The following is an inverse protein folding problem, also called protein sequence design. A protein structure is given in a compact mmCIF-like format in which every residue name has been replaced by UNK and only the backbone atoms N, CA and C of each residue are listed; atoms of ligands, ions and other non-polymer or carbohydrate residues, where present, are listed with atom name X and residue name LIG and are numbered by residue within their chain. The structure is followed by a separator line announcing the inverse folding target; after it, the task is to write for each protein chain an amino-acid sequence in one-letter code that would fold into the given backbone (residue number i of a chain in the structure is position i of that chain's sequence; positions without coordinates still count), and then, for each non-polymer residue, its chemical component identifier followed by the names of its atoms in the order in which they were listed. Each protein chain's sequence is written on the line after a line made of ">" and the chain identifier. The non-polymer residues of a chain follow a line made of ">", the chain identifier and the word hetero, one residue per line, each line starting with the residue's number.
data_IF_688901464882
#
_entry.id   IF_688901464882
#
_cell.length_a   1.000
_cell.length_b   1.000
_cell.length_c   1.000
_cell.angle_alpha   90.00
_cell.angle_beta   90.00
_cell.angle_gamma   90.00
#
_symmetry.space_group_name_H-M   'P 1'
#
loop_
_entity.id
_entity.type
_entity.pdbx_description
1 polymer ?
#
# COMPACT_ATOMS: atom_id res chain seq x y z
N UNK A 1 49.27 -7.54 23.38
CA UNK A 1 48.10 -7.17 23.84
C UNK A 1 47.47 -6.21 23.56
N UNK A 2 47.36 -4.99 24.41
CA UNK A 2 46.79 -3.86 23.61
C UNK A 2 46.79 -2.79 22.56
N UNK A 3 47.95 -3.98 21.19
CA UNK A 3 47.98 -3.26 19.73
C UNK A 3 46.53 -4.23 19.29
N UNK A 4 46.61 -5.44 19.37
CA UNK A 4 45.78 -6.42 18.78
C UNK A 4 44.22 -5.57 19.26
N UNK A 5 43.92 -5.30 20.35
CA UNK A 5 42.67 -4.94 21.20
C UNK A 5 41.99 -4.05 20.12
N UNK A 6 43.24 -2.47 19.91
CA UNK A 6 42.85 -1.10 19.49
C UNK A 6 42.66 -1.82 17.43
N UNK A 7 42.78 -2.74 17.40
CA UNK A 7 43.08 -3.24 15.56
C UNK A 7 41.57 -3.81 15.67
N UNK A 8 41.15 -4.42 16.14
CA UNK A 8 40.08 -5.11 16.59
C UNK A 8 39.02 -4.53 16.83
N UNK A 9 38.67 -3.59 17.40
CA UNK A 9 38.12 -2.44 17.95
C UNK A 9 37.96 -1.61 16.50
N UNK A 10 39.31 -1.42 15.49
CA UNK A 10 38.96 -0.06 14.57
C UNK A 10 38.21 -0.76 13.54
N UNK A 11 38.51 -2.41 13.35
CA UNK A 11 37.70 -2.72 12.62
C UNK A 11 36.73 -3.14 12.75
N UNK A 12 36.01 -3.23 13.71
CA UNK A 12 34.59 -3.54 14.55
C UNK A 12 33.88 -2.38 14.31
N UNK A 13 34.28 -0.95 14.34
CA UNK A 13 33.76 0.13 14.16
C UNK A 13 34.01 0.54 12.94
N UNK A 14 34.74 -0.10 11.35
CA UNK A 14 34.57 0.39 10.52
C UNK A 14 33.70 -0.79 9.91
N UNK A 15 33.61 -1.79 10.37
CA UNK A 15 32.48 -2.41 9.49
C UNK A 15 31.01 -2.23 10.09
N UNK A 16 30.99 -1.20 11.50
CA UNK A 16 29.19 -0.80 11.95
C UNK A 16 28.84 0.45 11.11
N UNK A 17 30.07 1.38 10.53
CA UNK A 17 29.67 2.27 9.76
C UNK A 17 29.80 2.10 8.36
N UNK A 18 30.11 0.95 7.71
CA UNK A 18 30.24 0.48 6.21
C UNK A 18 28.60 -0.08 6.18
N UNK A 19 27.84 -0.86 7.57
CA UNK A 19 26.79 -1.05 7.51
C UNK A 19 25.73 -0.26 7.63
N UNK A 20 26.08 1.09 8.47
CA UNK A 20 25.62 1.95 8.49
C UNK A 20 24.84 3.13 7.35
N UNK A 21 26.32 3.00 6.36
CA UNK A 21 25.89 3.60 5.53
C UNK A 21 25.39 2.96 4.15
N UNK A 22 25.05 1.85 4.31
CA UNK A 22 24.80 0.54 3.72
C UNK A 22 22.87 0.83 3.90
N UNK A 23 22.83 0.92 5.07
CA UNK A 23 21.20 1.04 5.80
C UNK A 23 20.96 2.53 5.24
N UNK A 24 21.70 3.49 5.53
CA UNK A 24 21.56 4.79 4.48
C UNK A 24 20.90 4.67 3.03
N UNK A 25 21.69 4.03 2.55
CA UNK A 25 21.99 3.96 0.69
C UNK A 25 20.41 3.04 0.44
N UNK A 26 19.96 2.46 0.81
CA UNK A 26 18.93 1.26 1.05
C UNK A 26 17.82 2.38 1.12
N UNK A 27 18.02 2.79 2.40
CA UNK A 27 16.51 3.86 2.91
C UNK A 27 16.68 5.09 2.03
N UNK A 28 17.81 5.62 1.45
CA UNK A 28 17.35 6.50 0.36
C UNK A 28 17.09 6.12 -0.99
N UNK A 29 17.37 4.67 -1.31
CA UNK A 29 16.87 4.12 -2.67
C UNK A 29 15.42 3.98 -2.84
N UNK A 30 14.73 3.02 -1.48
CA UNK A 30 13.88 2.38 -1.47
C UNK A 30 12.42 3.67 -1.04
N UNK A 31 12.93 4.36 0.02
CA UNK A 31 12.21 5.61 0.30
C UNK A 31 11.74 6.81 0.04
N UNK A 32 13.24 7.42 -0.49
CA UNK A 32 13.00 8.82 -1.27
C UNK A 32 12.65 8.90 -2.51
N UNK A 33 11.03 9.57 -2.84
CA UNK A 33 10.43 9.44 -3.93
C UNK A 33 11.15 10.19 -5.24
N UNK A 34 12.23 10.89 -4.46
CA UNK A 34 12.77 11.35 -5.69
C UNK A 34 13.59 10.90 -6.75
N UNK A 35 14.23 9.92 -5.89
CA UNK A 35 15.25 8.77 -6.40
C UNK A 35 15.24 7.77 -6.62
N UNK A 36 13.78 7.15 -5.55
CA UNK A 36 13.56 5.60 -5.60
C UNK A 36 13.37 5.20 -7.24
N UNK A 37 13.17 6.14 -8.39
CA UNK A 37 12.82 5.49 -9.53
C UNK A 37 14.42 5.15 -10.25
N UNK A 38 15.14 5.90 -10.15
CA UNK A 38 16.55 5.19 -10.17
C UNK A 38 16.70 4.22 -9.74
N UNK A 39 16.40 3.43 -8.51
CA UNK A 39 16.79 2.21 -8.11
C UNK A 39 15.76 1.11 -8.63
N UNK A 40 14.82 1.97 -8.39
CA UNK A 40 13.60 0.65 -9.01
C UNK A 40 13.90 -0.01 -10.32
N UNK A 41 14.46 1.09 -11.40
CA UNK A 41 14.29 0.60 -12.86
C UNK A 41 15.28 -0.02 -12.23
N UNK A 42 16.39 -0.08 -11.74
CA UNK A 42 17.90 -1.12 -11.95
C UNK A 42 17.81 -2.47 -11.50
N UNK A 43 16.46 -2.78 -10.55
CA UNK A 43 16.13 -3.80 -9.75
C UNK A 43 14.94 -4.39 -10.13
N UNK A 44 14.47 -3.16 -10.64
CA UNK A 44 13.04 -3.99 -11.17
C UNK A 44 13.36 -4.61 -12.82
N UNK A 45 13.15 -5.97 -12.79
CA UNK A 45 13.38 -6.75 -14.06
C UNK A 45 11.89 -6.68 -14.93
N UNK A 46 11.70 -6.17 -15.85
CA UNK A 46 10.92 -5.92 -16.60
C UNK A 46 10.18 -7.38 -16.60
N UNK A 47 8.83 -7.51 -16.05
CA UNK A 47 8.39 -8.83 -15.97
C UNK A 47 7.31 -9.03 -17.25
N UNK A 48 7.39 -9.49 -18.83
CA UNK A 48 6.54 -9.39 -20.09
C UNK A 48 5.35 -10.07 -19.68
N UNK A 49 4.94 -10.72 -18.76
CA UNK A 49 3.81 -11.02 -18.59
C UNK A 49 2.63 -10.00 -17.75
N UNK A 50 3.78 -8.98 -16.73
CA UNK A 50 3.04 -7.82 -15.85
C UNK A 50 3.09 -6.66 -16.90
N UNK A 51 3.85 -6.59 -17.89
CA UNK A 51 4.12 -5.22 -18.39
C UNK A 51 3.12 -5.24 -19.58
N UNK A 52 2.71 -6.66 -20.29
CA UNK A 52 1.46 -7.14 -20.96
C UNK A 52 -0.43 -6.35 -20.77
N UNK A 53 -0.11 -6.65 -18.84
CA UNK A 53 -1.22 -6.97 -18.63
C UNK A 53 -1.50 -5.20 -18.43
N UNK A 54 -0.33 -4.98 -17.79
CA UNK A 54 -0.52 -2.96 -17.37
C UNK A 54 -0.49 -2.12 -18.75
N UNK A 55 0.00 -2.82 -19.69
CA UNK A 55 0.09 -2.20 -21.24
C UNK A 55 -1.65 -2.40 -22.23
N UNK A 56 -2.06 -3.68 -21.25
CA UNK A 56 -3.47 -3.81 -21.89
C UNK A 56 -4.40 -3.21 -22.03
N UNK A 57 -5.56 -3.08 -22.79
CA UNK A 57 -6.69 -2.26 -23.49
C UNK A 57 -7.74 -1.97 -22.30
N UNK A 58 -7.73 -3.23 -20.87
CA UNK A 58 -8.16 -3.12 -19.81
C UNK A 58 -7.92 -2.05 -18.67
N UNK A 59 -6.29 -2.16 -18.68
CA UNK A 59 -5.81 -1.02 -17.67
C UNK A 59 -5.46 0.08 -18.30
N UNK A 60 -4.92 0.47 -19.46
CA UNK A 60 -4.83 1.91 -20.73
C UNK A 60 -5.65 2.65 -20.31
N UNK A 61 -7.29 1.40 -20.73
CA UNK A 61 -8.77 2.11 -21.23
C UNK A 61 -9.24 2.49 -19.48
N UNK A 62 -9.25 1.90 -18.64
CA UNK A 62 -9.42 2.25 -17.07
C UNK A 62 -8.54 4.13 -17.20
N UNK A 63 -7.36 3.97 -17.30
CA UNK A 63 -6.80 5.56 -16.76
C UNK A 63 -7.37 6.54 -17.71
N UNK A 64 -7.62 6.02 -19.43
CA UNK A 64 -8.13 7.29 -20.06
C UNK A 64 -9.65 7.43 -19.42
N UNK A 65 -10.39 6.31 -18.93
CA UNK A 65 -11.42 6.74 -18.12
C UNK A 65 -11.28 7.65 -16.91
N UNK A 66 -10.34 7.29 -16.48
CA UNK A 66 -10.04 8.26 -14.77
C UNK A 66 -9.60 9.77 -15.15
N UNK A 67 -9.07 9.40 -16.45
CA UNK A 67 -8.72 11.14 -16.68
C UNK A 67 -9.17 12.09 -17.09
N UNK A 68 -10.66 11.62 -17.52
CA UNK A 68 -11.80 11.87 -18.03
C UNK A 68 -12.50 12.22 -16.84
N UNK A 69 -12.82 11.36 -15.99
CA UNK A 69 -13.58 11.36 -14.91
C UNK A 69 -13.07 12.06 -13.53
N UNK A 70 -11.90 12.41 -13.25
CA UNK A 70 -11.56 12.66 -11.87
C UNK A 70 -11.89 14.61 -11.91
N UNK A 71 -12.67 14.86 -11.04
CA UNK A 71 -12.24 16.14 -10.22
C UNK A 71 -11.17 16.67 -10.11
N UNK A 72 -11.17 17.93 -9.91
CA UNK A 72 -9.72 18.49 -10.11
C UNK A 72 -9.14 18.27 -8.38
N UNK A 73 -7.60 18.53 -8.32
CA UNK A 73 -7.00 17.98 -7.15
C UNK A 73 -7.71 19.17 -5.85
N UNK A 74 -8.44 18.19 -5.45
CA UNK A 74 -9.01 18.42 -3.53
C UNK A 74 -7.74 18.27 -2.57
N UNK A 75 -7.91 19.28 -1.78
CA UNK A 75 -6.81 18.89 -0.80
C UNK A 75 -8.05 19.53 0.66
N UNK A 76 -7.54 18.70 1.33
CA UNK A 76 -7.74 18.84 2.81
C UNK A 76 -6.37 19.12 3.62
N UNK A 77 -6.28 19.78 5.06
CA UNK A 77 -5.57 19.71 6.27
C UNK A 77 -6.01 19.01 7.58
N UNK A 78 -5.13 18.75 8.16
CA UNK A 78 -5.06 18.31 9.24
C UNK A 78 -3.77 17.82 9.93
N UNK A 79 -4.13 18.58 11.61
CA UNK A 79 -3.00 18.63 12.27
C UNK A 79 -1.85 17.35 12.30
N UNK A 80 -2.40 15.84 12.05
CA UNK A 80 -1.64 14.87 11.76
C UNK A 80 -1.20 14.31 10.83
N UNK A 81 -1.36 14.57 9.42
CA UNK A 81 -1.12 14.79 8.00
C UNK A 81 -0.95 16.16 7.42
N UNK A 82 -0.65 17.24 8.09
CA UNK A 82 -0.40 18.46 7.23
C UNK A 82 -1.61 18.55 5.84
N UNK A 83 -1.24 19.22 4.56
CA UNK A 83 -2.05 18.83 3.76
C UNK A 83 -1.47 17.76 2.51
N UNK A 84 -3.13 17.00 2.64
CA UNK A 84 -3.00 16.18 1.57
C UNK A 84 -4.50 16.13 0.75
N UNK A 85 -3.91 15.56 -0.32
CA UNK A 85 -4.49 15.63 -2.13
C UNK A 85 -5.20 14.44 -2.03
N UNK A 86 -6.20 14.83 -2.98
CA UNK A 86 -7.03 13.12 -3.49
C UNK A 86 -7.73 13.69 -5.48
N UNK A 87 -8.33 13.14 -5.86
CA UNK A 87 -9.39 12.93 -6.92
C UNK A 87 -10.37 12.87 -5.88
N UNK A 88 -11.54 13.37 -6.66
CA UNK A 88 -12.91 12.74 -5.86
C UNK A 88 -13.48 12.56 -7.45
N UNK A 89 -14.70 11.45 -7.48
CA UNK A 89 -14.72 11.03 -8.90
C UNK A 89 -16.18 10.65 -8.16
N UNK A 90 -17.30 11.71 -8.29
CA UNK A 90 -18.63 11.34 -7.75
C UNK A 90 -19.26 10.40 -8.65
N UNK A 91 -20.60 9.77 -7.97
CA UNK A 91 -21.30 8.93 -8.81
C UNK A 91 -22.69 9.79 -9.46
N UNK A 92 -23.02 9.23 -10.68
CA UNK A 92 -23.62 9.52 -11.39
C UNK A 92 -24.86 9.96 -11.01
N UNK A 93 -25.35 9.40 -9.77
CA UNK A 93 -26.59 9.62 -9.22
C UNK A 93 -26.54 9.70 -7.67
N UNK A 94 -27.17 10.41 -7.14
CA UNK A 94 -26.89 10.71 -5.53
C UNK A 94 -26.59 9.47 -4.85
N UNK A 95 -25.84 9.13 -4.16
CA UNK A 95 -25.79 7.82 -3.48
C UNK A 95 -24.91 8.19 -2.32
N UNK A 96 -25.51 6.90 -1.34
CA UNK A 96 -24.84 7.04 0.02
C UNK A 96 -23.07 5.77 -0.06
N UNK A 97 -22.69 5.61 -0.99
CA UNK A 97 -21.42 4.57 -1.09
C UNK A 97 -20.65 5.54 -1.90
N UNK A 98 -19.49 4.75 -1.06
CA UNK A 98 -18.00 5.41 -1.29
C UNK A 98 -16.94 4.71 -0.87
N UNK A 99 -16.24 4.90 -2.19
CA UNK A 99 -14.97 4.15 -2.11
C UNK A 99 -13.72 4.67 -1.89
N UNK A 100 -12.73 4.74 -0.60
CA UNK A 100 -11.18 5.19 -0.59
C UNK A 100 -10.39 4.03 -1.38
N UNK A 101 -9.72 4.79 -2.29
CA UNK A 101 -8.45 3.96 -3.15
C UNK A 101 -7.60 3.98 -3.25
N UNK A 102 -6.62 3.33 -2.20
CA UNK A 102 -5.18 3.73 -1.61
C UNK A 102 -4.91 2.73 -3.21
N UNK A 103 -3.78 3.50 -3.54
CA UNK A 103 -2.35 2.89 -5.01
C UNK A 103 -1.69 2.47 -4.10
N UNK A 104 -0.62 1.54 -5.13
CA UNK A 104 0.48 0.69 -4.52
C UNK A 104 1.82 1.52 -4.34
N UNK A 105 3.07 1.53 -3.86
CA UNK A 105 3.93 2.09 -4.02
C UNK A 105 4.80 2.08 -5.59
N UNK A 106 5.44 3.08 -5.51
CA UNK A 106 6.01 3.93 -6.23
C UNK A 106 4.50 4.24 -7.76
N UNK A 107 3.66 4.54 -7.33
CA UNK A 107 2.44 5.04 -8.13
C UNK A 107 1.88 6.27 -7.78
N UNK A 108 0.40 6.09 -8.39
CA UNK A 108 -0.26 7.84 -8.37
C UNK A 108 -1.66 7.54 -8.83
N UNK A 109 -2.02 8.77 -8.06
CA UNK A 109 -3.74 7.95 -7.92
C UNK A 109 -4.35 7.36 -9.03
N UNK A 110 -4.22 7.89 -10.61
CA UNK A 110 -4.75 7.19 -11.63
C UNK A 110 -4.13 5.62 -11.39
N UNK A 111 -3.37 5.50 -10.96
CA UNK A 111 -2.94 3.64 -11.05
C UNK A 111 -4.45 2.68 -10.14
N UNK A 112 -5.14 3.48 -9.60
CA UNK A 112 -6.17 3.24 -8.71
C UNK A 112 -7.62 2.94 -9.59
N UNK A 113 -7.32 3.49 -10.83
CA UNK A 113 -8.27 3.52 -12.51
C UNK A 113 -9.40 2.59 -12.60
N UNK A 114 -8.51 1.29 -12.00
CA UNK A 114 -9.83 0.10 -12.69
C UNK A 114 -10.67 -0.30 -11.27
N UNK A 115 -9.84 -0.39 -10.35
CA UNK A 115 -10.94 -0.18 -8.89
C UNK A 115 -12.30 1.08 -9.47
N UNK A 116 -11.93 2.26 -9.42
CA UNK A 116 -12.78 3.74 -9.95
C UNK A 116 -13.64 2.99 -10.58
N UNK A 117 -12.82 2.60 -11.96
CA UNK A 117 -13.85 2.75 -13.23
C UNK A 117 -15.18 1.63 -12.43
N UNK A 118 -14.94 0.51 -11.53
CA UNK A 118 -15.42 -0.47 -11.45
C UNK A 118 -16.92 0.00 -10.41
N UNK A 119 -16.20 0.44 -9.15
CA UNK A 119 -17.10 1.20 -8.38
C UNK A 119 -17.90 2.41 -8.87
N UNK A 120 -17.72 3.11 -9.65
CA UNK A 120 -18.17 4.28 -10.49
C UNK A 120 -19.67 3.53 -10.93
N UNK A 121 -18.94 2.39 -11.79
CA UNK A 121 -20.09 1.70 -12.59
C UNK A 121 -21.19 1.25 -11.33
N UNK A 122 -20.69 0.42 -10.19
CA UNK A 122 -21.77 0.06 -9.17
C UNK A 122 -22.18 1.33 -8.72
N UNK A 123 -22.05 2.52 -8.94
CA UNK A 123 -23.10 3.90 -8.50
C UNK A 123 -22.25 4.11 -7.05
N UNK A 124 -20.77 4.14 -6.65
CA UNK A 124 -20.30 4.73 -5.70
C UNK A 124 -19.64 5.88 -6.43
N UNK A 125 -19.36 6.67 -5.37
CA UNK A 125 -18.43 7.79 -5.41
C UNK A 125 -16.99 6.96 -4.84
N UNK A 126 -15.74 7.75 -5.70
CA UNK A 126 -15.05 7.03 -5.34
C UNK A 126 -13.78 8.17 -4.68
N UNK A 127 -12.88 7.99 -4.19
CA UNK A 127 -12.45 9.40 -3.57
C UNK A 127 -10.45 8.32 -3.45
N UNK A 128 -10.06 8.70 -4.55
CA UNK A 128 -8.17 8.22 -4.99
C UNK A 128 -7.53 9.23 -4.56
N UNK A 129 -6.38 9.11 -3.06
CA UNK A 129 -6.06 9.92 -2.22
C UNK A 129 -4.41 9.80 -2.91
N UNK A 130 -3.60 11.06 -3.16
CA UNK A 130 -2.24 10.50 -3.50
C UNK A 130 -1.74 10.10 -1.72
N UNK A 131 -0.89 9.09 -1.95
CA UNK A 131 0.01 8.53 -0.75
C UNK A 131 1.18 9.62 -0.32
N UNK A 132 1.51 9.17 0.58
CA UNK A 132 2.55 10.22 1.26
C UNK A 132 3.80 9.96 0.15
N UNK A 133 4.80 10.81 0.00
CA UNK A 133 5.57 10.99 -1.21
C UNK A 133 5.45 10.83 -2.71
N UNK A 134 3.67 10.47 -3.15
CA UNK A 134 3.82 10.04 -4.28
C UNK A 134 2.56 10.54 -4.66
N UNK A 135 2.42 11.32 -6.05
CA UNK A 135 1.30 11.82 -6.79
C UNK A 135 1.31 13.12 -6.45
N UNK A 136 0.48 13.97 -5.78
CA UNK A 136 0.35 15.36 -5.54
C UNK A 136 1.48 15.76 -4.31
N UNK A 137 1.67 14.54 -3.53
CA UNK A 137 2.20 14.67 -1.87
C UNK A 137 3.36 15.72 -2.36
N UNK A 138 3.53 16.67 -1.62
CA UNK A 138 5.03 17.00 -1.66
C UNK A 138 6.17 16.80 -1.01
N UNK A 139 5.64 15.74 -0.14
CA UNK A 139 6.57 14.78 0.64
C UNK A 139 7.89 14.00 0.18
N UNK A 140 9.01 13.66 0.81
CA UNK A 140 9.92 13.43 0.13
C UNK A 140 10.20 11.61 0.26
N UNK A 141 9.50 11.53 1.28
CA UNK A 141 9.53 10.10 1.76
C UNK A 141 8.48 8.86 1.95
N UNK A 142 8.68 8.22 1.12
CA UNK A 142 7.38 6.97 1.24
C UNK A 142 7.05 6.59 2.93
N UNK A 143 6.07 6.45 3.54
CA UNK A 143 5.94 5.69 4.14
C UNK A 143 5.21 4.20 4.31
N UNK A 144 5.15 3.50 3.33
CA UNK A 144 4.71 2.04 3.11
C UNK A 144 3.59 1.96 3.73
N UNK A 145 2.56 3.08 3.91
CA UNK A 145 0.81 2.95 4.37
C UNK A 145 1.24 3.67 5.93
N UNK A 146 2.42 3.47 6.73
CA UNK A 146 2.69 3.68 8.20
C UNK A 146 1.85 4.90 8.41
N UNK A 147 1.97 6.15 7.54
CA UNK A 147 1.43 6.92 7.80
C UNK A 147 0.25 7.53 6.78
N UNK A 148 0.26 6.64 6.00
CA UNK A 148 -0.71 6.68 4.82
C UNK A 148 -1.98 6.36 5.19
N UNK A 149 -1.80 4.95 6.47
CA UNK A 149 -3.59 5.54 7.42
C UNK A 149 -4.01 6.17 7.49
N UNK A 150 -3.22 7.29 7.70
CA UNK A 150 -3.84 8.55 8.63
C UNK A 150 -4.42 9.63 7.68
N UNK A 151 -3.95 9.41 6.39
CA UNK A 151 -4.46 10.24 4.72
C UNK A 151 -5.56 9.90 4.77
N UNK A 152 -5.81 8.20 5.00
CA UNK A 152 -6.98 7.25 4.37
C UNK A 152 -7.77 7.66 5.43
N UNK A 153 -7.73 8.06 6.63
CA UNK A 153 -8.86 8.04 7.66
C UNK A 153 -9.02 9.29 7.50
N UNK A 154 -8.01 10.75 7.30
CA UNK A 154 -8.71 12.04 6.69
C UNK A 154 -9.76 12.16 5.64
N UNK A 155 -9.55 11.09 4.83
CA UNK A 155 -10.57 11.26 3.70
C UNK A 155 -11.64 10.46 4.10
N UNK A 156 -11.90 9.49 4.90
CA UNK A 156 -13.00 9.08 5.78
C UNK A 156 -13.77 10.09 5.91
N UNK A 157 -12.91 11.02 7.29
CA UNK A 157 -13.48 11.97 8.08
C UNK A 157 -14.25 12.83 7.05
N UNK A 158 -13.55 13.39 5.94
CA UNK A 158 -14.02 14.54 5.03
C UNK A 158 -15.15 13.80 4.16
N UNK A 159 -15.45 12.81 3.83
CA UNK A 159 -17.01 12.18 3.34
C UNK A 159 -17.72 12.21 4.79
N UNK A 160 -17.97 11.96 5.87
CA UNK A 160 -18.69 11.86 6.66
C UNK A 160 -19.33 13.46 6.79
N UNK A 161 -17.94 14.42 6.61
CA UNK A 161 -18.70 15.50 6.80
C UNK A 161 -19.54 16.03 5.68
N UNK A 162 -19.13 15.51 4.65
CA UNK A 162 -20.28 15.94 3.09
C UNK A 162 -21.77 15.51 3.28
N UNK A 163 -21.30 13.86 3.77
CA UNK A 163 -22.47 12.58 4.01
C UNK A 163 -22.39 11.89 5.07
N UNK A 164 -23.51 12.31 6.03
CA UNK A 164 -23.39 11.81 7.56
C UNK A 164 -23.78 10.55 7.36
N UNK A 165 -24.15 10.19 6.62
CA UNK A 165 -24.66 9.19 6.51
C UNK A 165 -24.30 7.81 4.99
N UNK A 166 -22.77 8.32 4.68
CA UNK A 166 -22.17 7.57 3.79
C UNK A 166 -21.74 5.97 4.08
N UNK A 167 -21.96 5.16 3.55
CA UNK A 167 -21.27 3.70 3.32
C UNK A 167 -19.89 3.07 2.68
N UNK A 168 -19.18 3.28 3.88
CA UNK A 168 -17.52 3.30 2.96
C UNK A 168 -16.63 2.55 2.84
N UNK A 169 -16.04 1.91 1.33
CA UNK A 169 -15.02 0.51 1.44
C UNK A 169 -13.52 1.21 1.39
N UNK A 170 -12.77 0.70 2.40
CA UNK A 170 -11.89 1.15 2.14
C UNK A 170 -11.14 0.10 0.88
N UNK A 171 -10.20 0.12 0.10
CA UNK A 171 -10.02 -0.44 -0.96
C UNK A 171 -8.45 0.02 -1.37
N UNK A 172 -7.05 -1.37 -0.99
CA UNK A 172 -5.67 -0.91 -1.56
C UNK A 172 -5.04 -2.04 -2.09
N UNK A 173 -4.25 -1.84 -2.99
CA UNK A 173 -3.46 -2.65 -3.65
C UNK A 173 -2.02 -2.55 -2.94
N UNK A 174 -1.15 -3.59 -3.00
CA UNK A 174 0.24 -3.36 -2.63
C UNK A 174 0.41 -2.36 -1.11
N UNK A 175 1.54 -1.90 -1.61
CA UNK A 175 1.25 -0.65 -0.16
C UNK A 175 0.36 -0.39 -0.18
N UNK A 176 -0.80 0.24 -0.39
CA UNK A 176 -2.32 0.84 -0.61
C UNK A 176 -3.24 -0.87 0.39
N UNK A 177 -2.97 -1.83 0.27
CA UNK A 177 -3.47 -3.04 1.09
C UNK A 177 -3.03 -2.97 2.64
N UNK A 178 -1.65 -3.01 2.57
CA UNK A 178 -1.43 -2.15 3.93
C UNK A 178 -1.46 -0.94 4.20
N UNK A 179 -2.06 -0.07 3.69
CA UNK A 179 -2.38 1.27 4.40
C UNK A 179 -4.14 1.23 4.98
N UNK A 180 -4.85 0.51 3.67
CA UNK A 180 -5.80 0.33 4.46
C UNK A 180 -6.75 -0.92 5.83
N UNK A 181 -5.19 -1.64 5.77
CA UNK A 181 -5.16 -2.89 6.61
C UNK A 181 -4.72 -2.33 8.28
N UNK A 182 -3.56 -1.28 8.26
CA UNK A 182 -3.31 -0.58 9.16
C UNK A 182 -4.39 0.47 9.50
N UNK A 183 -4.83 1.31 8.68
CA UNK A 183 -6.41 1.95 9.29
C UNK A 183 -7.02 1.38 9.66
N UNK A 184 -7.45 0.05 9.33
CA UNK A 184 -8.36 -0.64 9.93
C UNK A 184 -8.21 -1.58 11.61
N UNK A 185 -7.01 -1.14 11.52
CA UNK A 185 -6.59 -1.12 13.36
C UNK A 185 -6.45 -0.20 14.04
N UNK A 186 -6.86 0.82 13.31
CA UNK A 186 -7.41 1.95 14.03
C UNK A 186 -8.93 1.98 14.47
N UNK A 187 -9.48 2.94 15.60
CA UNK A 187 -10.48 3.15 15.62
C UNK A 187 -11.68 3.99 14.56
N UNK A 188 -12.15 3.28 13.83
CA UNK A 188 -12.87 3.93 12.49
C UNK A 188 -14.26 4.04 13.04
N UNK A 189 -14.50 5.41 12.25
CA UNK A 189 -16.16 5.57 12.29
C UNK A 189 -16.88 4.16 11.77
N UNK A 190 -18.29 4.22 12.38
CA UNK A 190 -19.26 3.24 11.48
C UNK A 190 -19.62 3.01 10.57
N UNK A 191 -19.50 4.31 9.70
CA UNK A 191 -19.39 4.65 8.25
C UNK A 191 -18.53 3.45 7.60
N UNK A 192 -17.22 2.99 7.85
CA UNK A 192 -16.45 2.45 7.34
C UNK A 192 -17.24 0.81 7.01
N UNK A 193 -17.99 0.51 6.08
CA UNK A 193 -18.57 -0.56 6.45
C UNK A 193 -17.25 -2.07 6.08
N UNK A 194 -16.76 -1.72 5.18
CA UNK A 194 -15.72 -3.24 5.18
C UNK A 194 -14.51 -2.56 4.68
N UNK A 195 -13.59 -3.86 4.20
CA UNK A 195 -12.12 -3.34 3.13
C UNK A 195 -11.79 -4.25 2.33
N UNK A 196 -10.97 -4.11 1.21
CA UNK A 196 -10.37 -4.82 0.27
C UNK A 196 -9.00 -4.59 -0.18
N UNK A 197 -8.30 -5.92 0.70
CA UNK A 197 -6.97 -5.58 0.52
C UNK A 197 -6.42 -6.79 -0.38
N UNK A 198 -5.59 -5.97 -1.23
CA UNK A 198 -5.29 -6.97 -2.70
C UNK A 198 -3.30 -6.45 -2.64
N UNK A 199 -2.83 -7.96 -2.78
CA UNK A 199 -1.57 -8.47 -2.68
C UNK A 199 -0.63 -7.19 -1.55
N UNK A 200 -1.43 -7.01 -0.40
CA UNK A 200 -0.69 -6.66 0.63
C UNK A 200 0.29 -7.73 1.67
N UNK A 201 1.42 -7.08 2.07
CA UNK A 201 2.59 -7.66 3.11
C UNK A 201 2.18 -7.35 4.27
N UNK A 202 2.67 -8.69 5.06
CA UNK A 202 1.92 -8.94 6.40
C UNK A 202 2.83 -7.49 7.68
N UNK A 203 4.14 -7.42 7.25
CA UNK A 203 4.87 -6.79 7.57
C UNK A 203 6.04 -5.90 7.48
N UNK A 204 6.27 -4.63 7.09
CA UNK A 204 7.33 -3.85 6.37
C UNK A 204 8.69 -4.14 6.40
N UNK A 205 9.35 -5.05 7.84
CA UNK A 205 10.70 -5.09 7.68
C UNK A 205 10.60 -6.68 7.19
N UNK A 206 9.83 -7.98 7.07
CA UNK A 206 10.00 -8.51 6.45
C UNK A 206 9.73 -8.57 4.92
N UNK A 207 8.88 -7.57 4.52
CA UNK A 207 8.82 -7.11 3.07
C UNK A 207 10.18 -6.68 2.64
N UNK A 208 10.62 -5.75 3.25
CA UNK A 208 12.12 -5.18 2.61
C UNK A 208 13.38 -6.85 2.85
N UNK A 209 12.96 -7.14 3.94
CA UNK A 209 14.15 -8.58 4.21
C UNK A 209 13.78 -9.54 2.72
N UNK A 210 12.16 -9.74 2.76
CA UNK A 210 12.22 -10.49 1.29
C UNK A 210 13.04 -9.90 -0.20
N UNK A 211 12.67 -8.56 -0.37
CA UNK A 211 13.39 -7.82 -1.60
C UNK A 211 14.22 -7.79 -1.72
N UNK A 212 15.01 -7.62 -0.35
CA UNK A 212 16.74 -7.62 -0.28
C UNK A 212 17.38 -9.04 -0.53
N UNK A 213 16.64 -10.50 0.05
CA UNK A 213 17.38 -11.86 -0.40
C UNK A 213 16.79 -11.99 -1.98
N UNK A 214 15.95 -11.67 -2.48
CA UNK A 214 15.11 -12.01 -3.56
C UNK A 214 16.17 -11.59 -4.91
N UNK A 215 15.98 -10.17 -4.36
CA UNK A 215 17.03 -9.13 -5.55
C UNK A 215 18.02 -8.69 -5.39
N UNK A 216 18.55 -8.58 -4.30
CA UNK A 216 20.02 -8.36 -4.09
C UNK A 216 20.86 -9.64 -3.71
N UNK A 217 20.40 -10.44 -3.08
CA UNK A 217 20.98 -11.53 -2.13
C UNK A 217 21.67 -11.49 -1.58
N UNK A 218 20.72 -10.87 -0.85
CA UNK A 218 21.50 -10.01 0.60
C UNK A 218 20.71 -10.60 1.95
N UNK A 219 21.17 -10.51 3.08
CA UNK A 219 20.37 -11.24 4.23
C UNK A 219 19.58 -9.81 4.72
N UNK A 220 18.88 -10.10 4.96
CA UNK A 220 17.72 -8.78 5.98
C UNK A 220 18.70 -8.46 7.20
N UNK A 221 18.95 -8.94 7.82
CA UNK A 221 20.02 -8.48 8.68
C UNK A 221 21.66 -8.97 8.32
N UNK A 222 22.40 -7.46 8.66
CA UNK A 222 22.45 -6.21 9.28
C UNK A 222 21.35 -4.94 9.03
N UNK A 223 21.09 -5.42 7.32
CA UNK A 223 20.88 -4.24 6.42
C UNK A 223 19.80 -3.68 6.29
N UNK A 224 18.35 -4.22 6.52
CA UNK A 224 17.10 -3.98 6.78
C UNK A 224 17.42 -3.06 8.54
N UNK A 225 18.15 -3.59 9.34
CA UNK A 225 18.14 -3.49 10.70
C UNK A 225 18.70 -1.55 10.33
N UNK A 226 20.12 -1.79 9.78
CA UNK A 226 20.64 -0.53 8.88
C UNK A 226 19.57 0.48 8.82
N UNK A 227 18.65 -0.01 7.55
CA UNK A 227 17.74 0.98 6.83
C UNK A 227 17.02 1.56 8.17
N UNK A 228 16.57 0.42 9.03
CA UNK A 228 15.31 0.87 10.15
C UNK A 228 15.77 2.34 11.57
N UNK A 229 17.18 1.79 11.38
CA UNK A 229 17.75 2.48 12.44
C UNK A 229 18.05 3.95 11.54
N UNK A 230 18.02 3.71 10.61
CA UNK A 230 18.34 5.70 9.60
C UNK A 230 16.61 6.23 9.33
N UNK A 231 15.71 4.96 9.44
CA UNK A 231 14.13 5.60 9.63
C UNK A 231 14.21 5.97 10.37
N UNK A 232 14.24 5.49 11.52
CA UNK A 232 13.95 6.04 12.96
C UNK A 232 14.80 7.24 13.34
N UNK A 233 16.01 7.23 13.06
CA UNK A 233 16.84 8.65 13.24
C UNK A 233 16.37 9.75 12.22
N UNK A 234 16.00 9.70 11.16
CA UNK A 234 15.20 10.50 10.23
C UNK A 234 13.75 10.55 10.77
N UNK A 235 13.61 10.29 12.07
CA UNK A 235 11.73 10.64 12.11
C UNK A 235 10.79 10.18 11.09
N UNK A 236 10.97 9.20 10.32
CA UNK A 236 10.01 9.22 9.37
C UNK A 236 9.45 7.95 10.17
N UNK A 237 9.77 6.48 9.81
CA UNK A 237 8.88 5.65 10.74
C UNK A 237 9.89 3.95 11.32
N UNK A 238 9.17 3.18 11.73
CA UNK A 238 9.63 2.12 12.21
C UNK A 238 9.32 0.97 11.23
N UNK A 239 10.44 0.35 10.58
CA UNK A 239 9.89 -0.66 9.83
C UNK A 239 9.18 -1.81 10.42
N UNK A 240 9.82 -2.40 11.89
CA UNK A 240 9.56 -3.23 12.25
C UNK A 240 8.14 -2.92 13.06
N UNK A 241 7.74 -1.69 13.50
CA UNK A 241 6.18 -1.27 13.66
C UNK A 241 5.54 -0.85 12.65
N UNK A 242 5.72 -1.06 11.51
CA UNK A 242 4.83 -0.77 9.48
C UNK A 242 4.26 -2.25 9.86
N UNK A 243 3.19 -2.99 10.90
CA UNK A 243 2.86 -4.14 10.65
C UNK A 243 1.56 -4.38 10.66
N UNK A 244 1.08 -4.62 9.34
CA UNK A 244 -0.36 -5.25 9.33
C UNK A 244 -1.20 -6.24 9.74
N UNK A 245 -0.08 -7.08 9.67
CA UNK A 245 -0.41 -8.28 10.51
C UNK A 245 -1.03 -7.84 11.90
N UNK A 246 -0.32 -6.75 12.41
CA UNK A 246 -0.75 -6.69 13.89
C UNK A 246 -1.91 -5.48 13.90
N UNK A 247 -2.27 -5.01 12.75
CA UNK A 247 -3.16 -3.99 12.81
C UNK A 247 -4.65 -5.22 12.26
N UNK A 248 -4.80 -6.15 11.26
CA UNK A 248 -5.83 -6.87 11.38
C UNK A 248 -6.11 -7.11 12.63
N UNK A 249 -5.25 -8.06 13.09
CA UNK A 249 -5.59 -8.96 14.25
C UNK A 249 -6.82 -7.96 15.50
N UNK A 250 -6.84 -6.96 15.65
CA UNK A 250 -7.44 -6.04 16.11
C UNK A 250 -8.26 -5.20 15.84
N UNK A 251 -8.42 -5.43 14.55
CA UNK A 251 -9.29 -4.70 13.40
C UNK A 251 -11.00 -5.26 13.79
N UNK A 252 -11.98 -4.87 13.42
CA UNK A 252 -13.72 -5.10 13.87
C UNK A 252 -13.81 -5.07 12.05
N UNK A 253 -13.45 -4.45 11.47
CA UNK A 253 -13.78 -3.81 10.15
C UNK A 253 -14.53 -5.76 9.37
N UNK A 254 -15.06 -5.69 8.59
CA UNK A 254 -14.99 -6.85 7.71
C UNK A 254 -13.61 -6.94 6.58
N UNK A 255 -12.95 -7.59 6.12
CA UNK A 255 -11.97 -7.73 5.34
C UNK A 255 -12.03 -8.60 4.49
N UNK A 256 -11.93 -8.54 2.84
CA UNK A 256 -11.62 -9.53 2.06
C UNK A 256 -10.05 -9.22 1.51
N UNK A 257 -9.36 -10.50 1.50
CA UNK A 257 -8.02 -10.14 1.09
C UNK A 257 -7.92 -11.01 -0.30
N UNK A 258 -7.08 -10.65 -1.13
CA UNK A 258 -7.11 -11.54 -2.75
C UNK A 258 -5.69 -10.99 -2.72
N UNK A 259 -4.92 -12.02 -4.07
CA UNK A 259 -3.66 -12.06 -3.80
C UNK A 259 -3.25 -13.11 -5.38
N UNK A 260 -2.55 -12.78 -5.98
CA UNK A 260 -2.30 -13.38 -7.16
C UNK A 260 -0.78 -14.72 -6.62
N UNK A 261 -1.10 -16.12 -6.93
CA UNK A 261 -0.88 -16.96 -6.43
C UNK A 261 0.72 -16.81 -7.13
N UNK A 262 1.29 -16.59 -8.09
CA UNK A 262 2.70 -15.77 -8.96
C UNK A 262 3.48 -14.97 -8.51
N UNK A 263 2.57 -14.26 -7.54
CA UNK A 263 3.50 -13.07 -6.91
C UNK A 263 4.64 -13.23 -5.69
N UNK A 264 5.57 -12.99 -6.49
CA UNK A 264 7.39 -13.11 -5.78
C UNK A 264 7.58 -11.59 -5.42
N UNK A 265 6.97 -10.73 -5.56
CA UNK A 265 7.49 -9.45 -5.37
C UNK A 265 6.53 -9.44 -3.78
N UNK A 266 5.44 -9.05 -3.55
CA UNK A 266 5.03 -9.85 -2.02
C UNK A 266 4.52 -11.32 -1.81
N UNK A 267 5.31 -12.29 -1.41
CA UNK A 267 5.28 -13.49 -1.55
C UNK A 267 3.27 -13.66 -0.92
N UNK A 268 2.66 -14.82 -1.92
CA UNK A 268 1.57 -15.04 -1.67
C UNK A 268 1.16 -15.59 -0.46
N UNK A 269 2.16 -16.20 0.22
CA UNK A 269 1.82 -16.85 2.05
C UNK A 269 1.67 -15.83 2.96
N UNK A 270 2.27 -14.36 2.43
CA UNK A 270 1.43 -13.22 3.69
C UNK A 270 0.41 -13.11 3.35
N UNK A 271 -0.28 -13.42 2.29
CA UNK A 271 -2.36 -13.22 2.14
C UNK A 271 -2.63 -14.41 3.65
N UNK A 272 -1.98 -15.64 3.83
CA UNK A 272 -2.58 -16.39 4.66
C UNK A 272 -2.30 -16.34 5.68
N UNK A 273 -1.22 -15.20 6.29
CA UNK A 273 -0.88 -15.49 7.55
C UNK A 273 -1.60 -14.02 7.81
N UNK A 274 -1.82 -13.27 6.88
CA UNK A 274 -3.09 -12.04 6.97
C UNK A 274 -4.37 -12.54 7.43
N UNK A 275 -4.80 -13.37 6.40
CA UNK A 275 -5.47 -14.25 6.56
C UNK A 275 -6.46 -14.80 8.36
N UNK A 276 -5.19 -15.55 8.57
CA UNK A 276 -5.58 -16.14 9.69
C UNK A 276 -5.40 -15.29 10.47
N UNK A 277 -4.54 -13.93 10.69
CA UNK A 277 -4.73 -13.13 12.01
C UNK A 277 -5.49 -12.44 11.82
N UNK A 278 -6.68 -11.80 11.09
CA UNK A 278 -7.63 -10.94 11.31
C UNK A 278 -8.51 -11.50 12.10
N UNK A 279 -9.16 -10.53 13.45
CA UNK A 279 -9.75 -11.26 13.82
C UNK A 279 -11.44 -10.75 13.03
N UNK A 280 -11.38 -9.89 12.06
CA UNK A 280 -12.68 -9.02 11.96
C UNK A 280 -13.38 -10.49 10.89
N UNK A 281 -15.21 -10.19 10.74
CA UNK A 281 -15.41 -11.09 9.56
C UNK A 281 -14.26 -11.10 8.25
N UNK A 282 -14.07 -11.88 7.99
CA UNK A 282 -12.86 -12.20 6.38
C UNK A 282 -13.74 -12.83 5.41
N UNK A 283 -12.85 -12.97 4.43
CA UNK A 283 -12.82 -13.83 2.43
C UNK A 283 -11.53 -13.80 2.74
N UNK A 284 -11.11 -14.98 1.77
CA UNK A 284 -9.78 -14.36 0.83
C UNK A 284 -10.43 -15.22 -0.87
N UNK A 285 -9.66 -14.56 -1.27
CA UNK A 285 -9.87 -15.35 -3.07
C UNK A 285 -8.05 -15.22 -3.55
N UNK A 286 -7.71 -16.95 -3.70
CA UNK A 286 -6.11 -16.69 -4.49
C UNK A 286 -6.77 -16.16 -5.75
N UNK A 287 -6.07 -15.42 -6.85
CA UNK A 287 -6.20 -15.43 -8.05
C UNK A 287 -5.02 -16.43 -8.41
N UNK A 288 -5.47 -17.23 -9.52
CA UNK A 288 -4.38 -18.02 -9.87
C UNK A 288 -3.55 -17.44 -11.48
N UNK A 289 -1.85 -18.08 -11.08
CA UNK A 289 -0.97 -17.02 -11.61
C UNK A 289 -1.00 -15.68 -12.02
N UNK A 290 -1.72 -15.18 -11.25
CA UNK A 290 -1.37 -13.52 -11.29
C UNK A 290 0.19 -13.08 -10.55
N UNK A 291 0.94 -12.21 -10.73
CA UNK A 291 2.18 -11.57 -10.36
C UNK A 291 1.19 -10.54 -9.36
N UNK A 292 2.42 -9.86 -8.89
CA UNK A 292 2.31 -8.59 -7.71
C UNK A 292 1.05 -7.38 -8.52
N UNK A 293 0.61 -7.12 -8.01
CA UNK A 293 -0.80 -6.02 -8.41
C UNK A 293 -1.15 -6.21 -9.71
N UNK A 294 -1.72 -7.39 -9.91
CA UNK A 294 -2.11 -7.76 -11.71
C UNK A 294 -3.36 -8.80 -11.41
N UNK A 295 -4.01 -9.08 -9.99
CA UNK A 295 -5.06 -9.74 -10.06
C UNK A 295 -6.43 -9.27 -10.60
N UNK A 296 -6.94 -8.26 -10.25
CA UNK A 296 -8.03 -7.70 -10.80
C UNK A 296 -7.39 -7.17 -12.79
N UNK A 297 -6.32 -7.31 -13.65
CA UNK A 297 -6.52 -7.68 -14.47
C UNK A 297 -6.30 -9.22 -15.31
N UNK A 298 -5.85 -9.70 -14.44
CA UNK A 298 -5.62 -11.33 -14.42
C UNK A 298 -7.13 -12.18 -14.51
N UNK A 299 -8.02 -12.36 -13.69
CA UNK A 299 -9.16 -12.89 -13.74
C UNK A 299 -10.25 -11.46 -13.04
N UNK A 300 -10.35 -11.06 -13.72
CA UNK A 300 -11.46 -9.43 -13.42
C UNK A 300 -12.54 -9.94 -12.90
N UNK A 301 -13.28 -11.32 -13.51
CA UNK A 301 -14.64 -11.68 -13.40
C UNK A 301 -14.38 -12.35 -12.14
N UNK A 302 -13.58 -13.08 -11.91
CA UNK A 302 -13.58 -13.82 -10.38
C UNK A 302 -13.20 -12.66 -9.46
N UNK A 303 -12.10 -11.73 -9.75
CA UNK A 303 -11.58 -10.81 -8.87
C UNK A 303 -13.07 -9.71 -8.43
N UNK A 304 -13.53 -9.66 -9.42
CA UNK A 304 -15.25 -8.69 -9.04
C UNK A 304 -16.25 -9.59 -8.47
N UNK A 305 -16.49 -10.63 -8.85
CA UNK A 305 -17.42 -11.63 -8.13
C UNK A 305 -17.04 -11.76 -6.92
N UNK A 306 -16.18 -11.94 -5.94
CA UNK A 306 -15.59 -12.19 -4.88
C UNK A 306 -15.79 -10.78 -4.15
N UNK A 307 -15.48 -9.51 -4.72
CA UNK A 307 -15.12 -8.39 -3.76
C UNK A 307 -16.99 -8.11 -3.93
N UNK A 308 -17.95 -8.24 -4.78
CA UNK A 308 -19.22 -7.85 -4.38
C UNK A 308 -19.85 -8.60 -3.99
N UNK A 309 -19.47 -9.90 -4.07
CA UNK A 309 -20.55 -10.92 -3.25
C UNK A 309 -20.27 -10.25 -1.96
N UNK A 310 -18.68 -10.27 -1.30
CA UNK A 310 -18.51 -10.10 -0.07
C UNK A 310 -19.00 -8.65 0.74
N UNK A 311 -19.07 -7.33 0.08
CA UNK A 311 -19.51 -6.22 -0.07
C UNK A 311 -20.90 -6.37 0.17
N UNK A 312 -21.82 -7.23 -0.68
CA UNK A 312 -23.35 -6.66 -0.46
C UNK A 312 -23.63 -7.77 0.82
N UNK A 313 -22.93 -8.03 1.58
CA UNK A 313 -22.81 -8.69 2.97
C UNK A 313 -22.95 -7.46 4.10
N UNK A 314 -22.16 -6.22 4.18
CA UNK A 314 -22.50 -4.91 4.40
C UNK A 314 -22.88 -3.81 3.79
N UNK A 315 -22.72 -3.16 2.68
CA UNK A 315 -23.45 -2.29 1.63
C UNK A 315 -24.55 -2.50 0.79
#
# INVERSE_FOLDING_TARGET
>A
MASAAKKVIAAGVGAGAAVLGAGALLYEGALNTKINSFFVNKFNKPDPEQDALYGGETYTGAQDWFEVHKGEDQTITTDKTGTVHAYIIPAEKPSRRWAVLCHGYNSAPNATAVFAEHYHAAGYSCICPSLRGWGDDEKRYCSMGFHDKDICIAWVNYIIEQAPDAEIVLHGYSMGAATVMLATGETLPKNVKAAVADCGFTNCYKQFGHVLKSYAHLPAFPFVDAMNAVSVARKNFNLRKNSPIDAVKRSVTPTVFLHGTADDFVPYYMMDELYNACAAPKAKQPIEGALHATASVKDPALYWKTVDGFLANYI
#
